data_IF_025965132910
#
_entry.id   IF_025965132910
#
_cell.length_a   1.000
_cell.length_b   1.000
_cell.length_c   1.000
_cell.angle_alpha   90.00
_cell.angle_beta   90.00
_cell.angle_gamma   90.00
#
_symmetry.space_group_name_H-M   'P 1'
#
loop_
_entity.id
_entity.type
_entity.pdbx_description
1 polymer ?
#
# COMPACT_ATOMS: atom_id res chain seq x y z
N UNK A 1 7.01 0.97 -11.28
CA UNK A 1 7.22 1.52 -10.41
C UNK A 1 8.86 0.95 -9.94
N UNK A 2 9.50 1.76 -9.05
CA UNK A 2 10.94 1.51 -8.79
C UNK A 2 10.83 1.59 -7.02
N UNK A 3 12.04 0.31 -6.56
CA UNK A 3 11.47 0.38 -4.97
C UNK A 3 13.37 0.05 -4.65
N UNK A 4 13.72 0.41 -3.54
CA UNK A 4 15.12 0.34 -3.10
C UNK A 4 14.98 0.30 -1.51
N UNK A 5 15.25 -0.73 -0.78
CA UNK A 5 15.69 -2.20 -1.70
C UNK A 5 14.68 -2.57 -2.58
N UNK A 6 15.38 -3.75 -3.70
CA UNK A 6 14.09 -4.46 -4.77
C UNK A 6 13.49 -5.51 -3.76
N UNK A 7 12.58 -5.82 -4.87
CA UNK A 7 10.79 -6.59 -4.07
C UNK A 7 11.85 -8.28 -3.97
N UNK A 8 12.62 -8.69 -5.31
CA UNK A 8 12.44 -9.95 -5.52
C UNK A 8 14.25 -10.22 -4.61
N UNK A 9 14.33 -11.29 -4.17
CA UNK A 9 15.95 -11.53 -3.65
C UNK A 9 16.94 -11.66 -4.79
N UNK A 10 16.27 -11.95 -6.03
CA UNK A 10 17.34 -12.20 -6.86
C UNK A 10 17.60 -10.92 -8.02
N UNK A 11 17.06 -9.61 -7.54
CA UNK A 11 17.59 -8.36 -7.10
C UNK A 11 18.47 -7.80 -6.66
N UNK A 12 18.90 -8.60 -5.53
CA UNK A 12 19.53 -7.72 -3.92
C UNK A 12 20.54 -8.04 -4.40
N UNK A 13 21.47 -8.55 -5.43
CA UNK A 13 23.13 -8.69 -5.38
C UNK A 13 23.52 -9.01 -4.03
N UNK A 14 23.04 -9.54 -3.42
CA UNK A 14 23.58 -9.88 -1.76
C UNK A 14 23.09 -9.06 -1.12
N UNK A 15 22.16 -7.81 -1.32
CA UNK A 15 21.89 -6.67 -0.39
C UNK A 15 20.31 -6.99 0.64
N UNK A 16 20.24 -6.24 1.61
CA UNK A 16 19.02 -6.70 1.89
C UNK A 16 17.91 -6.25 0.73
N UNK A 17 16.87 -6.99 1.10
CA UNK A 17 14.88 -7.44 0.31
C UNK A 17 14.25 -6.28 0.59
N UNK A 18 13.39 -5.81 -0.26
CA UNK A 18 12.18 -5.01 0.46
C UNK A 18 11.30 -6.16 0.93
N UNK A 19 11.15 -5.60 2.49
CA UNK A 19 9.91 -6.41 2.95
C UNK A 19 8.47 -5.33 3.06
N UNK A 20 7.76 -6.06 2.24
CA UNK A 20 6.46 -5.68 1.93
C UNK A 20 5.56 -6.17 3.48
N UNK A 21 4.26 -5.02 3.30
CA UNK A 21 3.70 -4.81 4.57
C UNK A 21 2.06 -5.47 4.28
N UNK A 22 1.82 -6.31 5.26
CA UNK A 22 0.86 -6.95 5.27
C UNK A 22 -0.37 -6.32 6.74
N UNK A 23 -0.66 -5.52 6.14
CA UNK A 23 -1.97 -4.86 7.14
C UNK A 23 -3.09 -5.36 8.01
N UNK A 24 -2.93 -5.93 9.25
CA UNK A 24 -4.19 -5.96 9.42
C UNK A 24 -5.34 -5.41 10.35
N UNK A 25 -5.26 -4.21 9.81
CA UNK A 25 -6.39 -3.65 10.12
C UNK A 25 -8.21 -3.98 9.26
N UNK A 26 -9.20 -3.50 9.86
CA UNK A 26 -10.05 -3.85 9.00
C UNK A 26 -10.41 -3.53 7.85
N UNK A 27 -9.84 -2.58 7.49
CA UNK A 27 -9.40 -2.19 5.90
C UNK A 27 -8.78 -3.32 4.63
N UNK A 28 -7.48 -2.80 5.31
CA UNK A 28 -6.48 -3.77 4.78
C UNK A 28 -6.70 -5.63 4.65
N UNK A 29 -7.48 -6.01 5.77
CA UNK A 29 -7.64 -7.49 6.16
C UNK A 29 -8.89 -8.12 4.62
N UNK A 30 -9.78 -6.48 4.62
CA UNK A 30 -10.79 -7.12 3.94
C UNK A 30 -10.24 -6.71 2.58
N UNK A 31 -9.66 -6.29 2.00
CA UNK A 31 -8.80 -6.32 0.95
C UNK A 31 -7.71 -7.34 0.42
N UNK A 32 -7.36 -7.87 1.93
CA UNK A 32 -6.20 -8.86 1.56
C UNK A 32 -4.97 -7.72 0.84
N UNK A 33 -4.54 -7.00 1.37
CA UNK A 33 -3.54 -5.99 0.64
C UNK A 33 -2.22 -6.35 1.36
N UNK A 34 -1.56 -6.61 0.10
CA UNK A 34 0.02 -6.49 0.42
C UNK A 34 0.92 -5.62 -0.34
N UNK A 35 1.24 -4.92 0.33
CA UNK A 35 2.06 -3.47 0.65
C UNK A 35 3.45 -3.27 0.36
N UNK A 36 3.47 -2.04 -0.96
CA UNK A 36 4.72 -1.73 -0.96
C UNK A 36 4.86 0.18 -0.68
N UNK A 37 5.82 0.71 -0.48
CA UNK A 37 5.76 2.19 0.13
C UNK A 37 6.86 2.49 -0.85
N UNK A 38 6.71 2.51 -1.95
CA UNK A 38 7.93 3.47 -2.94
C UNK A 38 7.34 4.50 -3.03
N UNK A 39 8.58 5.76 -2.79
CA UNK A 39 8.57 7.30 -3.33
C UNK A 39 7.93 8.07 -4.24
N UNK A 40 7.59 8.73 -3.81
CA UNK A 40 5.78 8.91 -5.00
C UNK A 40 6.45 9.21 -6.65
N UNK A 41 8.02 10.18 -6.68
CA UNK A 41 8.72 10.02 -7.80
C UNK A 41 9.28 8.88 -8.52
N UNK A 42 9.18 7.58 -7.71
CA UNK A 42 9.04 6.28 -8.43
C UNK A 42 8.41 5.89 -8.87
N UNK A 43 6.81 6.35 -9.15
CA UNK A 43 5.62 6.06 -9.38
C UNK A 43 5.35 6.78 -10.96
N UNK A 44 4.43 5.77 -11.78
CA UNK A 44 4.54 6.48 -12.66
C UNK A 44 2.87 5.94 -13.42
N UNK A 45 1.83 6.59 -13.58
CA UNK A 45 0.74 6.10 -13.84
C UNK A 45 0.57 6.59 -15.08
N UNK A 46 0.41 5.28 -15.82
CA UNK A 46 0.39 5.32 -17.48
C UNK A 46 -0.80 5.42 -18.28
N UNK A 47 -1.97 4.93 -17.31
CA UNK A 47 -2.93 4.68 -18.25
C UNK A 47 -4.37 4.88 -16.14
N UNK A 48 -5.67 4.60 -16.78
CA UNK A 48 -6.57 4.54 -16.05
C UNK A 48 -6.83 5.50 -14.92
N UNK A 49 -6.32 6.49 -14.83
CA UNK A 49 -6.81 7.39 -13.58
C UNK A 49 -7.73 8.21 -14.07
N UNK A 50 -8.62 8.17 -15.08
CA UNK A 50 -9.61 8.37 -15.21
C UNK A 50 -10.86 7.39 -14.58
N UNK A 51 -10.44 6.29 -14.41
CA UNK A 51 -11.09 5.65 -13.38
C UNK A 51 -10.81 5.39 -12.00
N UNK A 52 -10.12 6.35 -11.21
CA UNK A 52 -9.66 6.43 -9.95
C UNK A 52 -10.81 7.11 -8.88
N UNK A 53 -11.31 6.26 -8.27
CA UNK A 53 -12.18 6.40 -7.15
C UNK A 53 -11.00 7.33 -5.48
N UNK A 54 -11.68 7.84 -4.68
CA UNK A 54 -10.95 7.54 -3.49
C UNK A 54 -12.19 7.20 -2.05
N UNK A 55 -11.50 6.47 -1.52
CA UNK A 55 -12.06 6.54 0.08
C UNK A 55 -11.47 6.87 0.90
N UNK A 56 -12.30 8.22 1.81
CA UNK A 56 -10.99 8.34 2.82
C UNK A 56 -11.81 7.96 4.18
N UNK A 57 -10.49 7.38 5.11
CA UNK A 57 -10.95 6.91 6.35
C UNK A 57 -10.58 7.73 7.45
N UNK A 58 -11.20 7.44 8.61
CA UNK A 58 -11.19 8.26 9.50
C UNK A 58 -10.37 9.73 9.36
N UNK A 59 -9.33 9.89 9.90
CA UNK A 59 -9.10 11.73 9.94
C UNK A 59 -9.51 12.62 8.75
N UNK A 60 -9.64 11.36 7.43
CA UNK A 60 -9.69 11.89 5.94
C UNK A 60 -8.69 12.49 5.79
N UNK A 61 -7.35 12.02 5.40
CA UNK A 61 -6.22 12.57 5.36
C UNK A 61 -5.07 11.93 4.05
N UNK A 62 -5.75 10.29 4.24
CA UNK A 62 -4.99 9.76 3.16
C UNK A 62 -5.64 8.86 2.69
N UNK A 63 -6.17 9.35 1.17
CA UNK A 63 -7.30 8.89 0.40
C UNK A 63 -6.58 7.47 -0.11
N UNK A 64 -7.23 5.96 0.42
CA UNK A 64 -7.25 5.30 -0.44
C UNK A 64 -8.09 5.20 -2.18
N UNK A 65 -7.10 4.75 -2.97
CA UNK A 65 -7.66 4.80 -4.19
C UNK A 65 -7.91 3.14 -4.62
N UNK A 66 -9.00 3.26 -5.49
CA UNK A 66 -9.57 2.25 -5.79
C UNK A 66 -10.18 2.48 -7.68
N UNK A 67 -10.27 1.23 -8.48
CA UNK A 67 -10.71 1.74 -9.58
C UNK A 67 -11.97 1.48 -9.32
N UNK A 68 -12.89 2.58 -10.21
CA UNK A 68 -14.11 2.68 -10.02
C UNK A 68 -14.86 1.69 -10.99
N UNK A 69 -14.30 0.71 -11.57
CA UNK A 69 -14.91 -0.17 -12.39
C UNK A 69 -14.99 -1.40 -11.98
N UNK A 70 -13.98 -2.09 -11.09
CA UNK A 70 -13.38 -3.16 -10.86
C UNK A 70 -13.17 -3.14 -9.64
N UNK A 71 -14.04 -2.12 -8.62
CA UNK A 71 -13.67 -2.15 -7.21
C UNK A 71 -11.91 -2.58 -6.58
N UNK A 72 -11.31 -2.63 -7.18
CA UNK A 72 -9.85 -3.32 -6.94
C UNK A 72 -9.23 -1.96 -6.25
N UNK A 73 -8.26 -2.15 -5.26
CA UNK A 73 -7.90 -1.12 -3.88
C UNK A 73 -6.62 -1.50 -4.81
N UNK A 74 -6.36 -0.53 -5.21
CA UNK A 74 -4.64 0.01 -6.12
C UNK A 74 -3.60 0.76 -4.96
N UNK A 75 -4.01 1.59 -4.46
CA UNK A 75 -2.98 2.56 -3.69
C UNK A 75 -3.20 3.27 -2.44
N UNK A 76 -2.75 4.04 -1.96
CA UNK A 76 -2.57 4.69 -0.51
C UNK A 76 -1.81 6.07 -0.87
N UNK A 77 -2.57 7.22 -0.88
CA UNK A 77 -1.24 8.48 -0.87
C UNK A 77 -1.32 8.54 0.60
N UNK A 78 0.03 8.71 0.82
CA UNK A 78 0.94 9.17 2.34
C UNK A 78 1.17 10.21 2.48
N UNK A 79 1.19 11.03 0.91
CA UNK A 79 1.72 12.40 1.51
C UNK A 79 1.45 13.51 2.57
N UNK A 80 -0.19 13.37 3.14
CA UNK A 80 0.13 13.65 4.64
C UNK A 80 0.59 13.27 5.92
N UNK A 81 0.65 11.95 5.49
CA UNK A 81 1.24 11.17 6.70
C UNK A 81 2.24 11.49 6.99
N UNK A 82 3.51 11.01 5.42
CA UNK A 82 5.04 11.15 5.73
C UNK A 82 5.16 13.00 5.92
N UNK A 83 4.77 13.97 5.22
CA UNK A 83 5.16 15.44 5.88
C UNK A 83 4.39 16.11 7.15
N UNK A 84 3.64 15.52 8.01
CA UNK A 84 2.80 15.78 8.57
C UNK A 84 3.41 15.54 10.03
N UNK A 85 3.56 13.91 9.95
CA UNK A 85 4.11 12.69 11.32
C UNK A 85 5.47 12.68 11.25
N UNK A 86 5.52 11.59 9.90
CA UNK A 86 6.98 10.97 9.69
C UNK A 86 8.55 11.84 9.40
N UNK A 87 7.86 13.58 8.44
CA UNK A 87 8.46 14.40 8.60
C UNK A 87 9.87 14.04 7.31
N UNK A 88 9.10 12.84 6.40
CA UNK A 88 9.99 12.31 5.45
C UNK A 88 9.09 12.56 4.43
N UNK A 89 10.12 11.70 2.58
CA UNK A 89 9.83 12.14 1.53
C UNK A 89 8.37 11.79 1.18
N UNK A 90 7.72 12.05 0.47
CA UNK A 90 6.41 11.38 0.00
C UNK A 90 6.62 9.59 0.03
N UNK A 91 5.46 9.50 0.05
CA UNK A 91 5.25 8.06 -0.29
C UNK A 91 3.97 7.75 -1.24
N UNK A 92 3.89 6.85 -1.83
CA UNK A 92 2.54 6.21 -1.45
C UNK A 92 2.30 4.43 -1.45
N UNK A 93 1.29 4.42 -0.64
CA UNK A 93 1.03 2.35 -0.60
C UNK A 93 0.62 1.95 -2.28
N UNK A 94 1.17 0.86 -2.52
CA UNK A 94 0.77 0.41 -3.97
C UNK A 94 0.76 -1.33 -3.86
N UNK A 95 -0.59 -1.62 -3.46
CA UNK A 95 -0.98 -2.81 -3.93
C UNK A 95 -0.57 -3.69 -4.62
N UNK A 96 0.48 -4.57 -4.19
CA UNK A 96 1.39 -5.55 -4.81
C UNK A 96 1.05 -6.67 -5.52
N UNK A 97 -0.64 -7.07 -5.29
CA UNK A 97 -1.49 -7.87 -5.94
C UNK A 97 -2.28 -7.52 -7.21
N UNK A 98 -2.39 -5.90 -7.46
CA UNK A 98 -2.52 -5.93 -8.99
C UNK A 98 -1.59 -5.40 -9.34
N UNK A 99 -0.14 -5.38 -9.60
CA UNK A 99 0.93 -5.51 -10.51
C UNK A 99 1.28 -7.17 -11.13
N UNK A 100 1.04 -6.68 -12.40
CA UNK A 100 1.00 -7.46 -13.91
C UNK A 100 2.73 -8.36 -13.26
N UNK A 101 2.67 -9.15 -13.21
CA UNK A 101 3.60 -10.15 -12.89
C UNK A 101 4.17 -10.50 -11.90
N UNK A 102 3.55 -9.90 -10.60
CA UNK A 102 3.77 -10.21 -9.28
C UNK A 102 4.21 -11.35 -8.70
N UNK A 103 4.83 -12.07 -8.85
CA UNK A 103 5.32 -13.57 -7.67
C UNK A 103 5.15 -13.23 -5.84
N UNK A 104 4.47 -13.25 -5.58
CA UNK A 104 4.24 -12.53 -4.59
C UNK A 104 4.93 -13.97 -3.38
N UNK A 105 4.93 -14.80 -4.13
CA UNK A 105 5.77 -16.41 -3.52
C UNK A 105 7.00 -15.55 -2.42
N UNK A 106 7.36 -14.97 -3.32
CA UNK A 106 9.07 -14.63 -3.31
C UNK A 106 9.74 -12.88 -2.35
N UNK A 107 8.13 -12.54 -2.10
CA UNK A 107 8.55 -11.07 -1.74
C UNK A 107 8.47 -11.49 -0.37
N UNK A 108 9.39 -10.45 0.25
CA UNK A 108 9.56 -11.42 1.74
C UNK A 108 8.00 -10.04 2.27
N UNK A 109 7.76 -10.52 3.42
CA UNK A 109 6.43 -9.78 4.57
C UNK A 109 6.64 -9.70 5.81
N UNK A 110 6.23 -8.61 6.45
CA UNK A 110 5.95 -8.67 8.16
C UNK A 110 4.57 -8.11 7.87
N UNK A 111 3.73 -9.04 9.04
CA UNK A 111 2.42 -8.62 9.18
C UNK A 111 2.81 -7.34 10.74
N UNK A 112 0.71 -6.00 10.03
CA UNK A 112 1.32 -5.26 10.60
C UNK A 112 0.19 -5.30 11.93
N UNK A 113 -0.29 -5.41 13.13
CA UNK A 113 -1.20 -5.67 13.77
C UNK A 113 -1.72 -4.08 14.56
N UNK A 114 -0.72 -2.85 14.81
CA UNK A 114 -0.93 -1.91 15.09
C UNK A 114 -2.16 -1.37 15.20
N UNK A 115 -3.22 -1.16 13.62
CA UNK A 115 -4.02 -1.06 13.87
C UNK A 115 -5.40 -1.39 13.94
N UNK A 116 -5.21 -3.15 14.37
CA UNK A 116 -5.79 -4.16 14.54
C UNK A 116 -7.34 -3.89 14.80
N UNK A 117 -7.05 -2.76 15.94
CA UNK A 117 -7.91 -2.94 17.15
C UNK A 117 -8.06 -1.20 17.49
N UNK A 118 -7.65 -0.54 16.45
CA UNK A 118 -8.45 0.62 16.50
C UNK A 118 -9.87 0.64 16.19
N UNK A 119 -10.61 2.02 17.49
CA UNK A 119 -11.85 2.54 17.20
C UNK A 119 -12.41 2.72 15.66
N UNK A 120 -13.51 2.89 15.82
CA UNK A 120 -14.72 2.23 16.48
C UNK A 120 -15.15 0.67 16.30
N UNK A 121 -14.74 -0.18 17.10
CA UNK A 121 -14.96 -1.55 17.06
C UNK A 121 -16.27 -1.74 16.50
N UNK A 122 -16.70 -2.61 15.54
CA UNK A 122 -17.63 -2.87 14.98
C UNK A 122 -18.02 -4.34 15.77
N UNK A 123 -19.14 -4.12 16.27
CA UNK A 123 -19.96 -5.90 16.92
C UNK A 123 -20.75 -6.28 15.93
N UNK A 124 -21.11 -7.39 15.72
CA UNK A 124 -22.05 -7.81 15.12
C UNK A 124 -23.25 -8.45 15.48
N UNK A 125 -24.29 -7.54 15.91
CA UNK A 125 -25.63 -7.80 16.64
C UNK A 125 -26.45 -8.95 15.56
#
# INVERSE_FOLDING_TARGET
MTISPPLYPEETEGKEQYTAVECHCSHCERQGAISAHPKVKNIEFTQGLEHKGEYLMGPKKNPHWYCTKCHCFLATDLSWIMENVFKDENRMTINLRMLKDCDLSKIQRKQLYFMKDAPPKYEIS
#
